data_IF_434535478933
#
_entry.id   IF_434535478933
#
_cell.length_a   1.000
_cell.length_b   1.000
_cell.length_c   1.000
_cell.angle_alpha   90.00
_cell.angle_beta   90.00
_cell.angle_gamma   90.00
#
_symmetry.space_group_name_H-M   'P 1'
#
loop_
_entity.id
_entity.type
_entity.pdbx_description
1 polymer ?
#
# COMPACT_ATOMS: atom_id res chain seq x y z
N UNK A 1 -20.33 -4.47 -0.37
CA UNK A 1 -20.32 -5.37 0.50
C UNK A 1 -19.50 -6.65 -0.90
N UNK A 2 -20.03 -6.97 -1.98
CA UNK A 2 -19.93 -7.55 -2.71
C UNK A 2 -18.90 -8.19 -3.60
N UNK A 3 -17.95 -6.64 -4.10
CA UNK A 3 -16.92 -6.09 -4.80
C UNK A 3 -15.81 -6.30 -4.21
N UNK A 4 -15.74 -5.73 -2.20
CA UNK A 4 -14.46 -5.55 -1.62
C UNK A 4 -14.39 -7.46 -1.29
N UNK A 5 -15.18 -8.16 -1.77
CA UNK A 5 -14.81 -9.46 -1.52
C UNK A 5 -14.41 -10.44 -2.72
N UNK A 6 -14.22 -10.44 -4.01
CA UNK A 6 -13.92 -10.61 -4.95
C UNK A 6 -12.44 -9.89 -5.22
N UNK A 7 -11.99 -8.46 -5.18
CA UNK A 7 -11.04 -8.07 -5.02
C UNK A 7 -10.05 -8.94 -3.69
N UNK A 8 -10.64 -9.03 -2.77
CA UNK A 8 -9.80 -9.96 -1.75
C UNK A 8 -9.72 -10.99 -2.08
N UNK A 9 -10.10 -11.76 -2.94
CA UNK A 9 -10.17 -12.81 -3.62
C UNK A 9 -8.87 -13.56 -4.05
N UNK A 10 -8.98 -12.27 -5.37
CA UNK A 10 -8.15 -12.19 -6.13
C UNK A 10 -6.21 -12.16 -5.68
N UNK A 11 -6.58 -10.93 -5.35
CA UNK A 11 -5.34 -10.81 -4.38
C UNK A 11 -4.68 -11.90 -3.54
N UNK A 12 -5.54 -12.43 -2.90
CA UNK A 12 -5.17 -13.83 -2.08
C UNK A 12 -5.34 -14.57 -3.13
N UNK A 13 -5.21 -15.15 -4.12
CA UNK A 13 -5.43 -16.33 -4.93
C UNK A 13 -6.28 -17.21 -4.02
N UNK A 14 -7.78 -16.61 -4.03
CA UNK A 14 -8.91 -17.17 -3.15
C UNK A 14 -8.14 -17.62 -1.93
N UNK A 15 -7.78 -16.96 -0.68
CA UNK A 15 -7.26 -17.33 0.31
C UNK A 15 -6.38 -17.86 0.55
N UNK A 16 -5.46 -18.62 -0.69
CA UNK A 16 -4.42 -19.07 -0.52
C UNK A 16 -3.04 -18.60 0.23
N UNK A 17 -3.44 -17.37 -0.19
CA UNK A 17 -1.94 -16.64 0.05
C UNK A 17 -2.43 -15.38 1.06
N UNK A 18 -1.84 -15.37 1.83
CA UNK A 18 -1.58 -14.44 3.05
C UNK A 18 -0.76 -12.60 2.66
N UNK A 19 -0.88 -11.87 2.14
CA UNK A 19 -0.03 -10.37 1.93
C UNK A 19 0.10 -10.55 2.93
N UNK A 20 2.03 -9.78 2.92
CA UNK A 20 2.70 -10.11 4.28
C UNK A 20 3.11 -8.31 4.04
N UNK A 21 3.42 -8.13 3.25
CA UNK A 21 3.50 -6.52 2.50
C UNK A 21 2.50 -5.68 1.53
N UNK A 22 2.08 -4.81 1.29
CA UNK A 22 0.97 -4.07 0.22
C UNK A 22 1.15 -2.59 0.34
N UNK A 23 1.78 -1.78 -0.90
CA UNK A 23 1.70 -0.43 -1.19
C UNK A 23 0.38 -0.33 -1.41
N UNK A 24 -0.06 0.48 -0.77
CA UNK A 24 -1.39 1.26 -1.12
C UNK A 24 -1.60 2.71 -1.74
N UNK A 25 -2.29 3.21 -2.65
CA UNK A 25 -2.37 4.63 -2.78
C UNK A 25 -3.89 5.29 -2.32
N UNK A 26 -3.73 5.93 -1.58
CA UNK A 26 -4.82 6.80 -1.10
C UNK A 26 -5.39 7.91 -1.23
N UNK A 27 -5.66 7.87 -2.25
CA UNK A 27 -6.68 8.55 -3.25
C UNK A 27 -7.11 9.79 -2.39
N UNK A 28 -8.32 9.40 -1.46
CA UNK A 28 -8.23 10.59 -0.27
C UNK A 28 -7.61 11.72 0.20
N UNK A 29 -6.50 10.87 0.82
CA UNK A 29 -4.92 11.53 1.23
C UNK A 29 -4.63 12.21 0.32
N UNK A 30 -4.74 11.87 -0.96
CA UNK A 30 -3.83 12.69 -1.77
C UNK A 30 -4.84 13.73 -2.46
N UNK A 31 -6.22 14.06 -2.40
CA UNK A 31 -7.29 15.10 -2.86
C UNK A 31 -6.66 16.24 -1.57
N UNK A 32 -6.23 15.70 -0.27
CA UNK A 32 -6.50 16.37 0.24
C UNK A 32 -5.00 17.10 0.96
N UNK A 33 -3.86 16.61 0.79
CA UNK A 33 -2.75 16.60 1.24
C UNK A 33 -1.76 16.40 -0.08
N UNK A 34 -2.12 16.56 -0.78
CA UNK A 34 -1.04 15.85 -2.29
C UNK A 34 -0.33 15.12 -2.02
N UNK A 35 0.98 14.61 -1.97
CA UNK A 35 1.97 13.29 -2.63
C UNK A 35 1.95 12.96 -1.33
N UNK A 36 1.90 13.91 0.21
CA UNK A 36 2.51 13.37 1.31
C UNK A 36 1.49 12.28 1.97
N UNK A 37 1.76 11.10 2.36
CA UNK A 37 1.33 10.48 3.00
C UNK A 37 0.09 9.48 1.86
N UNK A 38 0.17 10.27 0.78
CA UNK A 38 -0.63 9.36 -0.30
C UNK A 38 -0.32 7.77 -0.85
N UNK A 39 1.12 7.66 -0.70
CA UNK A 39 1.34 6.38 -0.54
C UNK A 39 2.20 5.67 0.49
N UNK A 40 1.30 4.61 0.93
CA UNK A 40 1.35 3.83 2.22
C UNK A 40 1.53 2.55 2.24
N UNK A 41 2.64 1.87 3.00
CA UNK A 41 3.06 0.49 2.93
C UNK A 41 1.77 0.05 4.03
N UNK A 42 0.61 -1.04 4.20
CA UNK A 42 0.40 -1.98 5.09
C UNK A 42 1.48 -3.18 5.05
N UNK A 43 1.92 -3.46 6.25
CA UNK A 43 2.56 -4.75 7.06
C UNK A 43 1.09 -5.57 7.61
N UNK A 44 1.49 -6.85 7.37
CA UNK A 44 1.10 -7.83 8.42
C UNK A 44 1.48 -7.95 9.55
N UNK A 45 0.58 -7.94 10.53
CA UNK A 45 1.28 -8.13 11.93
C UNK A 45 1.97 -8.61 12.49
N UNK A 46 3.01 -9.73 11.48
CA UNK A 46 3.88 -10.69 12.14
C UNK A 46 4.78 -9.85 11.71
N UNK A 47 4.72 -8.72 11.10
CA UNK A 47 6.24 -7.86 10.35
C UNK A 47 6.30 -7.03 11.36
N UNK A 48 5.53 -6.57 11.85
CA UNK A 48 4.95 -4.98 12.41
C UNK A 48 6.05 -4.12 13.26
N UNK A 49 6.79 -4.98 13.81
CA UNK A 49 8.05 -4.68 14.68
C UNK A 49 9.23 -5.28 14.13
N UNK A 50 9.34 -5.31 12.97
CA UNK A 50 10.90 -5.07 12.64
C UNK A 50 11.24 -4.05 12.05
N UNK A 51 12.02 -3.24 12.33
CA UNK A 51 12.71 -2.06 11.69
C UNK A 51 13.17 -1.79 10.24
N UNK A 52 13.86 -2.56 10.25
CA UNK A 52 14.45 -3.12 8.57
C UNK A 52 13.32 -2.86 7.30
N UNK A 53 12.54 -3.74 7.94
CA UNK A 53 10.98 -3.71 7.21
C UNK A 53 10.46 -2.50 6.73
N UNK A 54 10.41 -1.76 8.23
CA UNK A 54 9.90 -0.81 8.18
C UNK A 54 10.06 0.30 7.69
N UNK A 55 11.62 0.50 8.05
CA UNK A 55 12.48 1.37 7.29
C UNK A 55 12.68 1.29 5.89
N UNK A 56 12.41 0.38 5.25
CA UNK A 56 12.91 -0.53 3.78
C UNK A 56 11.68 -0.03 2.90
N UNK A 57 10.46 -0.07 3.41
CA UNK A 57 8.83 0.16 3.21
C UNK A 57 8.83 1.83 3.20
N UNK A 58 8.81 2.18 3.68
CA UNK A 58 9.33 4.06 3.97
C UNK A 58 9.87 4.45 2.59
N UNK A 59 11.48 4.13 2.80
CA UNK A 59 12.10 4.63 1.50
C UNK A 59 12.08 3.74 0.43
N UNK A 60 10.89 3.20 -0.12
CA UNK A 60 10.47 2.85 -1.07
C UNK A 60 8.98 3.36 -0.94
N UNK A 61 8.24 3.89 -0.76
CA UNK A 61 7.07 4.63 -0.38
C UNK A 61 7.23 6.28 -0.98
N UNK A 62 8.70 6.73 -0.41
CA UNK A 62 9.21 7.84 -0.07
C UNK A 62 9.83 8.34 -1.99
N UNK A 63 10.15 6.94 -2.54
CA UNK A 63 10.72 6.54 -4.11
C UNK A 63 9.83 6.72 -5.00
N UNK A 64 8.67 6.03 -4.75
CA UNK A 64 7.37 6.15 -5.86
C UNK A 64 6.87 7.39 -5.78
N UNK A 65 6.50 8.40 -4.45
CA UNK A 65 6.19 9.48 -4.59
C UNK A 65 7.22 10.49 -5.49
N UNK A 66 8.26 10.78 -5.21
CA UNK A 66 9.24 11.26 -5.80
C UNK A 66 9.45 11.04 -6.77
N UNK A 67 9.50 9.64 -7.66
CA UNK A 67 9.66 9.60 -9.09
C UNK A 67 8.31 9.27 -9.68
N UNK A 68 7.46 9.02 -9.82
CA UNK A 68 6.25 8.80 -10.11
C UNK A 68 5.19 10.22 -10.03
N UNK A 69 4.66 10.47 -11.15
CA UNK A 69 3.66 11.53 -11.11
C UNK A 69 2.03 10.74 -10.33
N UNK A 70 1.94 10.92 -9.64
CA UNK A 70 0.82 10.09 -8.54
C UNK A 70 -0.52 10.80 -9.40
N UNK A 71 -0.33 11.64 -10.14
CA UNK A 71 -1.59 11.68 -10.80
C UNK A 71 -2.10 10.64 -11.83
N UNK A 72 -0.95 9.88 -12.28
CA UNK A 72 -1.29 8.62 -13.25
C UNK A 72 -1.64 7.20 -12.76
N UNK A 73 -1.68 7.26 -11.46
CA UNK A 73 -2.13 6.56 -10.63
C UNK A 73 -3.74 6.27 -10.72
N UNK A 74 -4.71 7.57 -10.76
CA UNK A 74 -6.17 7.64 -10.63
C UNK A 74 -6.78 7.63 -12.10
#
# INVERSE_FOLDING_TARGET
>A
MVAMKLITRLLTKNLQRVPLLRIDFNMKKFIENGTKGSCMCVIHPVLKDDDHIIETMNGLCDYIREKYNMEDVI
#
